data_IF_467765469842
#
_entry.id   IF_467765469842
#
_cell.length_a   1.000
_cell.length_b   1.000
_cell.length_c   1.000
_cell.angle_alpha   90.00
_cell.angle_beta   90.00
_cell.angle_gamma   90.00
#
_symmetry.space_group_name_H-M   'P 1'
#
loop_
_entity.id
_entity.type
_entity.pdbx_description
1 polymer ?
#
# COMPACT_ATOMS: atom_id res chain seq x y z
N UNK A 1 22.32 -4.14 7.33
CA UNK A 1 22.10 -5.69 7.54
C UNK A 1 21.18 -6.08 6.50
N UNK A 2 21.92 -7.30 6.00
CA UNK A 2 21.88 -7.98 5.27
C UNK A 2 20.18 -9.24 5.04
N UNK A 3 19.80 -9.56 4.12
CA UNK A 3 18.28 -10.71 4.84
C UNK A 3 18.22 -11.45 5.66
N UNK A 4 19.82 -12.25 5.90
CA UNK A 4 19.61 -13.43 5.97
C UNK A 4 20.44 -13.23 7.73
N UNK A 5 21.04 -11.88 7.63
CA UNK A 5 20.83 -11.41 9.74
C UNK A 5 20.07 -11.64 10.01
N UNK A 6 18.59 -10.32 9.63
CA UNK A 6 18.01 -9.82 9.63
C UNK A 6 16.87 -10.80 9.85
N UNK A 7 17.04 -12.13 9.34
CA UNK A 7 15.74 -13.33 9.71
C UNK A 7 16.47 -14.03 10.40
N UNK A 8 17.54 -13.83 10.97
CA UNK A 8 18.31 -14.79 11.93
C UNK A 8 18.08 -14.34 13.45
N UNK A 9 18.23 -13.19 13.23
CA UNK A 9 18.23 -11.71 14.29
C UNK A 9 16.01 -12.27 15.00
N UNK A 10 15.13 -12.09 13.98
CA UNK A 10 13.87 -12.28 14.25
C UNK A 10 13.92 -13.13 14.70
N UNK A 11 13.75 -14.72 13.85
CA UNK A 11 13.90 -16.22 14.35
C UNK A 11 14.16 -15.98 16.01
N UNK A 12 15.26 -15.68 16.12
CA UNK A 12 15.95 -15.42 17.78
C UNK A 12 14.88 -14.92 18.54
N UNK A 13 14.14 -14.50 17.74
CA UNK A 13 13.11 -13.32 18.80
C UNK A 13 13.41 -12.05 19.38
N UNK A 14 14.66 -11.58 18.65
CA UNK A 14 15.37 -10.38 18.76
C UNK A 14 14.42 -9.32 17.58
N UNK A 15 14.57 -8.06 18.46
CA UNK A 15 13.63 -7.07 17.64
C UNK A 15 14.71 -6.01 16.90
N UNK A 16 14.24 -5.86 15.83
CA UNK A 16 15.16 -4.84 14.97
C UNK A 16 15.08 -3.55 14.76
N UNK A 17 16.20 -2.88 15.28
CA UNK A 17 16.39 -1.23 15.19
C UNK A 17 15.13 -0.43 13.86
N UNK A 18 14.60 0.67 13.98
CA UNK A 18 14.71 1.70 13.00
C UNK A 18 14.88 1.42 12.12
N UNK A 19 16.64 1.51 12.23
CA UNK A 19 17.76 1.67 10.90
C UNK A 19 17.74 0.47 10.10
N UNK A 20 17.78 -0.87 10.94
CA UNK A 20 18.00 -1.98 10.82
C UNK A 20 16.47 -2.52 9.92
N UNK A 21 15.31 -2.26 9.88
CA UNK A 21 14.36 -2.36 9.76
C UNK A 21 13.86 -1.76 8.23
N UNK A 22 14.43 -0.55 8.16
CA UNK A 22 14.42 0.58 6.93
C UNK A 22 15.74 -0.65 6.43
N UNK A 23 16.41 -0.44 5.85
CA UNK A 23 17.53 -1.53 5.69
C UNK A 23 17.10 -3.06 5.50
N UNK A 24 16.39 -3.70 5.50
CA UNK A 24 15.57 -4.85 5.57
C UNK A 24 14.15 -4.54 4.16
N UNK A 25 13.35 -3.50 4.63
CA UNK A 25 12.40 -3.03 3.81
C UNK A 25 13.07 -2.51 2.33
N UNK A 26 14.31 -1.95 2.49
CA UNK A 26 15.16 -1.39 1.07
C UNK A 26 15.06 -2.64 0.34
N UNK A 27 15.78 -3.43 0.86
CA UNK A 27 16.42 -5.01 0.24
C UNK A 27 15.42 -5.76 -0.49
N UNK A 28 14.17 -5.84 0.35
CA UNK A 28 12.86 -6.10 -0.13
C UNK A 28 12.31 -5.34 -1.31
N UNK A 29 12.02 -4.51 -1.43
CA UNK A 29 11.41 -3.66 -2.31
C UNK A 29 12.01 -2.99 -3.49
N UNK A 30 13.81 -3.11 -3.43
CA UNK A 30 14.92 -3.16 -4.73
C UNK A 30 14.69 -3.78 -5.56
N UNK A 31 14.46 -5.62 -4.60
CA UNK A 31 14.39 -6.94 -5.67
C UNK A 31 15.95 -7.24 -4.76
N UNK A 32 16.71 -7.11 -4.36
CA UNK A 32 17.31 -7.51 -3.82
C UNK A 32 17.11 -9.01 -3.12
N UNK A 33 16.38 -8.76 -2.12
CA UNK A 33 15.95 -10.51 -1.50
C UNK A 33 14.85 -10.64 -2.77
N UNK A 34 15.22 -12.17 -1.87
CA UNK A 34 14.65 -13.35 -2.88
C UNK A 34 12.97 -13.33 -2.21
N UNK A 35 12.35 -14.06 -3.24
CA UNK A 35 10.83 -14.68 -2.60
C UNK A 35 10.53 -15.14 -1.39
N UNK A 36 11.62 -16.20 -1.36
CA UNK A 36 12.35 -16.97 0.09
C UNK A 36 12.20 -16.45 1.38
N UNK A 37 13.35 -15.48 1.11
CA UNK A 37 13.58 -14.17 2.12
C UNK A 37 12.80 -13.76 2.33
N UNK A 38 11.93 -12.82 1.54
CA UNK A 38 10.82 -12.32 1.92
C UNK A 38 9.83 -12.92 2.75
N UNK A 39 9.15 -14.36 2.05
CA UNK A 39 8.07 -14.37 3.10
C UNK A 39 9.13 -15.22 4.64
N UNK A 40 10.11 -15.84 4.85
CA UNK A 40 10.95 -16.47 5.56
C UNK A 40 10.42 -15.25 7.00
N UNK A 41 11.21 -13.71 6.35
CA UNK A 41 11.35 -12.71 7.24
C UNK A 41 9.63 -12.58 7.86
N UNK A 42 8.75 -11.79 6.96
CA UNK A 42 7.72 -11.89 7.10
C UNK A 42 6.66 -12.74 7.68
N UNK A 43 7.14 -14.07 7.66
CA UNK A 43 6.40 -14.71 8.73
C UNK A 43 7.27 -14.87 10.09
N UNK A 44 8.80 -14.81 9.91
CA UNK A 44 9.01 -14.74 11.80
C UNK A 44 8.59 -13.82 12.11
N UNK A 45 9.05 -12.76 11.52
CA UNK A 45 8.30 -11.30 12.26
C UNK A 45 6.74 -11.17 12.74
N UNK A 46 5.78 -11.86 11.90
CA UNK A 46 4.88 -11.96 12.41
C UNK A 46 4.74 -13.25 13.96
N UNK A 47 5.33 -14.11 13.57
CA UNK A 47 5.59 -15.21 14.96
C UNK A 47 5.99 -14.78 16.05
N UNK A 48 7.16 -13.58 16.07
CA UNK A 48 7.77 -12.84 16.87
C UNK A 48 6.69 -11.58 17.48
N UNK A 49 6.12 -11.21 16.84
CA UNK A 49 5.45 -10.13 16.79
C UNK A 49 6.19 -8.45 16.08
N UNK A 50 5.70 -7.62 15.42
CA UNK A 50 6.32 -6.64 15.67
C UNK A 50 6.22 -5.56 16.42
N UNK A 51 7.02 -4.58 16.32
CA UNK A 51 8.04 -3.88 17.31
C UNK A 51 6.82 -2.25 16.65
N UNK A 52 6.67 -1.56 17.35
CA UNK A 52 6.71 0.31 16.53
C UNK A 52 7.90 0.16 16.04
N UNK A 53 9.44 0.10 16.70
CA UNK A 53 9.96 0.59 15.48
C UNK A 53 10.57 -0.43 14.40
N UNK A 54 10.18 -1.42 14.61
CA UNK A 54 9.91 -1.93 13.01
C UNK A 54 9.08 -2.12 12.51
N UNK A 55 8.05 -1.51 12.89
CA UNK A 55 6.87 -0.78 12.00
C UNK A 55 6.95 0.65 11.27
N UNK A 56 7.75 1.39 11.81
CA UNK A 56 7.91 2.77 11.57
C UNK A 56 9.08 2.73 10.63
N UNK A 57 10.28 1.75 11.05
CA UNK A 57 11.05 1.67 10.17
C UNK A 57 10.79 0.87 8.45
N UNK A 58 10.05 0.14 8.65
CA UNK A 58 9.10 -0.31 7.39
C UNK A 58 8.62 0.95 6.09
N UNK A 59 7.45 1.49 7.50
CA UNK A 59 6.50 2.12 6.77
C UNK A 59 7.16 3.23 6.18
N UNK A 60 8.53 3.92 6.55
CA UNK A 60 9.08 5.10 6.41
C UNK A 60 9.57 4.72 5.01
N UNK A 61 10.37 3.51 4.57
CA UNK A 61 10.87 3.65 3.18
C UNK A 61 9.82 3.03 2.24
N UNK A 62 8.80 2.31 2.47
CA UNK A 62 7.32 2.34 1.70
C UNK A 62 7.28 3.90 1.43
N UNK A 63 7.16 4.67 2.03
CA UNK A 63 6.77 5.83 1.97
C UNK A 63 7.81 6.74 1.02
N UNK A 64 8.97 6.56 1.17
CA UNK A 64 10.71 7.17 0.39
C UNK A 64 10.14 6.70 -1.00
N UNK A 65 9.81 5.80 -1.20
CA UNK A 65 9.78 4.50 -2.27
C UNK A 65 8.70 4.88 -3.37
N UNK A 66 7.48 5.01 -2.32
CA UNK A 66 6.47 5.05 -3.06
C UNK A 66 6.50 6.24 -4.70
N UNK A 67 5.48 6.13 -5.51
CA UNK A 67 5.01 7.20 -6.31
C UNK A 67 4.08 8.66 -5.65
N UNK A 68 4.62 9.36 -6.01
CA UNK A 68 3.80 10.39 -5.13
C UNK A 68 2.91 11.21 -6.21
N UNK A 69 1.50 11.23 -6.08
CA UNK A 69 0.46 12.48 -6.48
C UNK A 69 0.49 13.89 -6.08
N UNK A 70 0.43 15.03 -6.94
CA UNK A 70 0.03 15.81 -6.02
C UNK A 70 -0.26 16.98 -7.10
N UNK A 71 -1.33 16.04 -7.46
CA UNK A 71 -2.54 17.15 -8.23
C UNK A 71 -2.89 18.27 -7.87
N UNK A 72 -2.92 19.28 -8.29
CA UNK A 72 -3.52 21.04 -8.27
C UNK A 72 -5.22 21.16 -8.62
N UNK A 73 -5.48 21.04 -6.95
CA UNK A 73 -7.01 20.75 -6.61
C UNK A 73 -7.22 21.95 -6.16
N UNK A 74 -8.74 22.53 -6.17
CA UNK A 74 -8.88 24.13 -5.14
C UNK A 74 -9.48 23.38 -3.79
N UNK A 75 -9.53 22.59 -3.69
CA UNK A 75 -9.97 21.59 -2.07
C UNK A 75 -8.97 20.26 -1.60
N UNK A 76 -8.79 20.40 -0.70
CA UNK A 76 -7.95 18.95 -0.31
C UNK A 76 -8.71 17.78 -0.92
N UNK A 77 -7.97 16.96 -1.58
CA UNK A 77 -8.28 15.35 -1.92
C UNK A 77 -7.74 14.61 -1.15
N UNK A 78 -8.88 13.71 -0.79
CA UNK A 78 -9.21 12.62 0.13
C UNK A 78 -8.38 11.14 -0.55
N UNK A 79 -8.47 10.46 0.41
CA UNK A 79 -8.34 8.88 -0.09
C UNK A 79 -9.60 8.49 0.83
N UNK A 80 -9.95 7.09 0.13
CA UNK A 80 -10.62 5.83 0.40
C UNK A 80 -9.94 4.51 0.49
N UNK A 81 -9.48 4.55 1.35
CA UNK A 81 -9.14 3.13 1.57
C UNK A 81 -9.70 2.19 2.95
N UNK A 82 -9.91 0.97 2.88
CA UNK A 82 -10.02 0.52 4.08
C UNK A 82 -8.40 -0.28 3.80
N UNK A 83 -8.79 -0.87 5.64
CA UNK A 83 -7.13 -1.94 5.68
C UNK A 83 -7.33 -2.85 5.17
N UNK A 84 -8.70 -3.98 4.73
CA UNK A 84 -8.42 -5.00 4.34
C UNK A 84 -8.63 -5.90 5.32
N UNK A 85 -8.43 -7.12 5.01
CA UNK A 85 -8.56 -8.27 5.64
C UNK A 85 -9.24 -8.40 7.07
N UNK A 86 -10.41 -7.84 6.91
CA UNK A 86 -11.70 -7.60 7.64
C UNK A 86 -13.01 -8.91 7.82
N UNK A 87 -12.66 -9.88 6.98
CA UNK A 87 -13.12 -10.87 6.51
C UNK A 87 -15.21 -10.61 6.74
N UNK A 88 -15.39 -9.26 6.59
CA UNK A 88 -16.66 -8.38 6.59
C UNK A 88 -17.60 -9.28 4.77
N UNK A 89 -16.85 -9.85 4.04
CA UNK A 89 -17.02 -9.96 2.72
C UNK A 89 -18.60 -9.42 2.48
N UNK A 90 -18.11 -8.20 2.51
CA UNK A 90 -19.11 -6.61 1.89
C UNK A 90 -18.70 -6.10 0.62
N UNK A 91 -19.12 -6.02 -0.43
CA UNK A 91 -18.94 -5.13 -1.67
C UNK A 91 -18.19 -4.12 -1.30
N UNK A 92 -17.69 -3.46 -2.30
CA UNK A 92 -16.42 -2.35 -2.53
C UNK A 92 -17.26 -1.12 -1.59
N UNK A 93 -17.58 -1.20 -0.37
CA UNK A 93 -17.60 0.60 -0.23
C UNK A 93 -16.91 1.61 0.14
N UNK A 94 -15.53 1.08 -0.31
CA UNK A 94 -14.86 2.55 -0.54
C UNK A 94 -14.54 2.81 -1.94
N UNK A 95 -14.37 1.93 -2.81
CA UNK A 95 -14.11 2.17 -4.03
C UNK A 95 -16.07 2.85 -4.06
N UNK A 96 -16.98 2.55 -4.09
CA UNK A 96 -18.35 3.35 -3.99
C UNK A 96 -18.66 4.25 -3.62
N UNK A 97 -18.24 4.51 -2.30
CA UNK A 97 -17.83 5.99 -2.06
C UNK A 97 -16.90 7.05 -2.37
N UNK A 98 -16.33 6.34 -3.15
CA UNK A 98 -15.19 7.59 -3.46
C UNK A 98 -15.53 7.98 -4.97
N UNK A 99 -16.53 6.84 -6.01
CA UNK A 99 -17.38 7.51 -7.07
C UNK A 99 -18.20 8.35 -6.25
N UNK A 100 -18.95 8.36 -5.53
CA UNK A 100 -19.89 9.19 -5.00
C UNK A 100 -19.92 10.27 -4.10
N UNK A 101 -18.28 10.59 -3.81
CA UNK A 101 -17.74 11.61 -3.34
C UNK A 101 -17.13 12.48 -4.24
N UNK A 102 -16.60 11.88 -5.24
CA UNK A 102 -16.51 12.90 -6.59
C UNK A 102 -17.14 12.89 -7.49
N UNK A 103 -18.54 12.27 -7.46
CA UNK A 103 -19.56 13.15 -7.88
C UNK A 103 -20.20 14.08 -7.75
N UNK A 104 -20.33 14.42 -6.06
CA UNK A 104 -20.06 15.43 -4.79
C UNK A 104 -19.49 16.60 -5.00
N UNK A 105 -18.27 16.73 -6.32
CA UNK A 105 -17.30 17.90 -6.06
C UNK A 105 -15.73 17.44 -5.48
N UNK A 106 -15.74 16.45 -4.32
CA UNK A 106 -14.67 16.23 -3.63
C UNK A 106 -13.77 14.97 -4.20
N UNK A 107 -12.43 15.82 -4.87
CA UNK A 107 -11.20 15.19 -5.71
C UNK A 107 -10.61 14.21 -4.79
N UNK A 108 -10.83 12.87 -5.46
CA UNK A 108 -10.11 11.82 -5.36
C UNK A 108 -9.40 11.44 -5.46
N UNK A 109 -8.09 10.51 -4.71
CA UNK A 109 -6.60 10.25 -5.10
C UNK A 109 -6.72 9.11 -4.49
N UNK A 110 -7.48 7.54 -4.90
CA UNK A 110 -7.51 6.33 -4.51
C UNK A 110 -6.44 5.40 -4.79
N UNK A 111 -6.27 5.41 -3.02
CA UNK A 111 -5.19 4.10 -3.04
C UNK A 111 -6.04 2.84 -2.97
N UNK A 112 -5.54 1.63 -3.54
CA UNK A 112 -6.39 0.48 -3.60
C UNK A 112 -5.20 -0.95 -4.17
N UNK A 113 -5.93 -2.29 -3.83
CA UNK A 113 -5.31 -2.87 -4.62
C UNK A 113 -6.26 -3.93 -4.63
N UNK A 114 -5.59 -5.24 -5.61
CA UNK A 114 -6.62 -6.22 -5.85
C UNK A 114 -6.79 -7.40 -4.75
N UNK A 115 -7.73 -8.27 -4.75
CA UNK A 115 -8.07 -9.11 -3.44
C UNK A 115 -6.94 -9.96 -3.09
N UNK A 116 -7.13 -9.76 -2.03
CA UNK A 116 -6.14 -10.87 -0.91
C UNK A 116 -6.83 -11.97 -0.27
N UNK A 117 -7.84 -11.52 0.05
CA UNK A 117 -9.19 -12.08 1.05
C UNK A 117 -9.88 -12.28 0.30
N UNK A 118 -10.82 -11.08 0.11
CA UNK A 118 -12.18 -10.83 -0.20
C UNK A 118 -12.33 -11.58 -2.28
N UNK A 119 -13.70 -11.58 -2.26
CA UNK A 119 -13.93 -12.49 -3.60
C UNK A 119 -13.46 -11.09 -4.70
N UNK A 120 -13.13 -9.36 -4.18
CA UNK A 120 -12.78 -8.59 -4.96
C UNK A 120 -12.30 -7.24 -4.02
N UNK A 121 -11.03 -7.12 -5.21
CA UNK A 121 -10.79 -5.73 -4.44
C UNK A 121 -11.15 -4.45 -5.40
N UNK A 122 -10.16 -3.21 -4.23
CA UNK A 122 -10.64 -1.76 -5.29
C UNK A 122 -9.99 -1.87 -7.08
N UNK A 123 -8.73 -2.14 -6.79
CA UNK A 123 -8.30 -2.63 -8.32
C UNK A 123 -9.22 -3.19 -9.55
N UNK A 124 -9.83 -4.32 -8.91
CA UNK A 124 -10.45 -5.50 -9.75
C UNK A 124 -11.94 -4.83 -10.08
N UNK A 125 -12.36 -4.41 -8.97
CA UNK A 125 -13.96 -3.56 -9.76
C UNK A 125 -13.74 -2.60 -10.85
N UNK A 126 -12.76 -1.80 -10.63
CA UNK A 126 -12.39 -0.57 -11.52
C UNK A 126 -11.97 -1.19 -12.74
N UNK A 127 -10.95 -2.36 -12.64
CA UNK A 127 -10.66 -2.95 -13.92
C UNK A 127 -11.75 -3.25 -14.92
N UNK A 128 -12.67 -4.32 -13.85
CA UNK A 128 -13.90 -4.51 -14.42
C UNK A 128 -15.01 -3.23 -15.06
N UNK A 129 -14.82 -2.76 -14.54
CA UNK A 129 -15.58 -1.02 -14.80
C UNK A 129 -15.07 -0.22 -16.16
N UNK A 130 -14.32 -1.14 -16.77
CA UNK A 130 -13.05 -0.52 -18.03
C UNK A 130 -11.93 0.52 -17.54
N UNK A 131 -11.64 0.81 -16.16
CA UNK A 131 -10.92 1.72 -16.07
C UNK A 131 -9.41 1.43 -15.97
N UNK A 132 -8.45 2.36 -16.57
CA UNK A 132 -7.11 1.67 -16.66
C UNK A 132 -6.96 2.39 -15.13
N UNK A 133 -6.30 0.56 -14.56
CA UNK A 133 -5.38 1.14 -13.53
C UNK A 133 -3.92 1.08 -13.53
N UNK A 134 -3.44 1.17 -14.26
CA UNK A 134 -1.82 1.04 -14.34
C UNK A 134 -1.41 2.49 -15.39
N UNK A 135 -1.92 3.87 -15.27
CA UNK A 135 -1.29 4.77 -14.97
C UNK A 135 -0.08 5.34 -14.48
N UNK A 136 0.21 6.02 -15.10
CA UNK A 136 1.57 6.71 -14.62
C UNK A 136 1.25 8.21 -13.72
N UNK A 137 2.12 8.21 -12.65
CA UNK A 137 1.56 9.04 -11.57
C UNK A 137 1.24 10.84 -12.47
N UNK A 138 1.57 11.30 -13.26
CA UNK A 138 0.99 12.55 -13.66
C UNK A 138 -0.03 12.19 -14.33
N UNK A 139 -0.60 11.31 -15.25
CA UNK A 139 -1.61 10.91 -16.01
C UNK A 139 -2.59 10.83 -14.62
N UNK A 140 -2.60 9.79 -13.29
CA UNK A 140 -3.56 10.11 -12.21
C UNK A 140 -3.44 11.44 -11.61
N UNK A 141 -2.53 12.60 -11.11
CA UNK A 141 -3.06 13.65 -11.47
C UNK A 141 -3.74 14.35 -12.18
N UNK A 142 -3.87 14.57 -13.68
CA UNK A 142 -4.43 14.86 -14.45
C UNK A 142 -5.98 14.27 -14.74
N UNK A 143 -6.53 13.24 -14.07
CA UNK A 143 -7.37 12.62 -13.92
C UNK A 143 -7.97 12.98 -12.43
N UNK A 144 -7.24 13.60 -11.54
CA UNK A 144 -8.05 13.93 -10.45
C UNK A 144 -8.04 15.52 -10.61
N UNK A 145 -7.42 16.47 -11.17
CA UNK A 145 -8.16 17.53 -12.10
C UNK A 145 -9.16 17.75 -12.51
N UNK A 146 -9.33 16.59 -13.47
CA UNK A 146 -10.06 16.91 -14.95
C UNK A 146 -11.23 16.24 -14.54
N UNK A 147 -11.36 14.63 -13.71
CA UNK A 147 -12.45 13.79 -13.67
C UNK A 147 -13.17 14.21 -12.47
N UNK A 148 -12.40 14.86 -11.31
CA UNK A 148 -12.43 14.57 -9.80
C UNK A 148 -11.79 13.08 -9.31
N UNK A 149 -11.37 12.51 -10.18
CA UNK A 149 -10.63 10.98 -9.31
C UNK A 149 -9.69 10.42 -9.96
N UNK A 150 -8.74 10.34 -9.52
CA UNK A 150 -7.40 9.11 -9.92
C UNK A 150 -7.43 7.80 -8.72
N UNK A 151 -6.74 6.91 -9.64
CA UNK A 151 -6.15 5.30 -8.71
C UNK A 151 -4.93 5.21 -9.27
#
# INVERSE_FOLDING_TARGET
MDMKEAIKKVVAGENLTIDEAKEVMRAMLSGEATQAQIGSFLTALRIKGETIDEIVGCATVMQELAEHVKPKTAIPYIDFVGTGGDGANTFNISTTSAFVAAGAGVPIAKHGNRAISSKSGAADVLEALGINIMLEAEMVEECIEKVGMGF
#
